data_IF_887710260077
#
_entry.id   IF_887710260077
#
_cell.length_a   1.000
_cell.length_b   1.000
_cell.length_c   1.000
_cell.angle_alpha   90.00
_cell.angle_beta   90.00
_cell.angle_gamma   90.00
#
_symmetry.space_group_name_H-M   'P 1'
#
loop_
_entity.id
_entity.type
_entity.pdbx_description
1 polymer ?
#
# COMPACT_ATOMS: atom_id res chain seq x y z
N UNK A 1 35.59 -14.35 -31.96
CA UNK A 1 35.60 -13.54 -31.06
C UNK A 1 34.73 -13.89 -29.65
N UNK A 2 35.51 -14.49 -29.01
CA UNK A 2 35.01 -14.62 -27.62
C UNK A 2 34.02 -13.53 -26.70
N UNK A 3 33.54 -13.72 -26.29
CA UNK A 3 32.79 -13.47 -25.03
C UNK A 3 33.18 -11.72 -24.54
N UNK A 4 32.45 -10.51 -25.07
CA UNK A 4 32.07 -9.80 -24.33
C UNK A 4 31.05 -9.59 -23.56
N UNK A 5 31.36 -10.95 -22.77
CA UNK A 5 30.04 -11.08 -21.40
C UNK A 5 30.04 -9.46 -20.83
N UNK A 6 28.79 -9.11 -20.54
CA UNK A 6 27.78 -8.40 -19.98
C UNK A 6 28.45 -7.91 -18.73
N UNK A 7 29.45 -6.93 -18.54
CA UNK A 7 29.49 -6.83 -17.52
C UNK A 7 28.75 -5.77 -17.30
N UNK A 8 27.75 -5.30 -16.89
CA UNK A 8 27.08 -3.92 -16.86
C UNK A 8 26.57 -4.40 -15.23
N UNK A 9 27.50 -3.69 -14.40
CA UNK A 9 26.85 -3.62 -12.97
C UNK A 9 25.35 -3.50 -13.08
N UNK A 10 24.46 -4.20 -12.31
CA UNK A 10 23.08 -3.67 -12.21
C UNK A 10 22.92 -1.89 -12.08
N UNK A 11 21.93 -1.16 -12.45
CA UNK A 11 21.91 0.54 -12.03
C UNK A 11 22.01 0.60 -10.23
N UNK A 12 22.21 1.13 -10.09
CA UNK A 12 22.76 1.53 -8.68
C UNK A 12 21.54 0.93 -7.83
N UNK A 13 19.90 1.49 -8.23
CA UNK A 13 18.83 1.10 -7.68
C UNK A 13 18.12 -0.04 -7.64
N UNK A 14 19.07 -1.31 -8.73
CA UNK A 14 18.37 -2.47 -8.76
C UNK A 14 18.85 -3.21 -8.10
N UNK A 15 20.54 -2.71 -6.99
CA UNK A 15 20.88 -3.53 -6.11
C UNK A 15 20.05 -3.28 -4.98
N UNK A 16 20.09 -2.03 -4.86
CA UNK A 16 18.81 -1.22 -3.64
C UNK A 16 17.80 -1.99 -3.64
N UNK A 17 16.93 -2.10 -4.87
CA UNK A 17 15.90 -3.21 -4.92
C UNK A 17 15.78 -4.75 -4.18
N UNK A 18 17.00 -5.14 -5.01
CA UNK A 18 17.69 -6.64 -4.84
C UNK A 18 18.01 -6.98 -2.78
N UNK A 19 18.78 -5.86 -2.35
CA UNK A 19 18.92 -5.72 -0.80
C UNK A 19 17.92 -5.68 -0.13
N UNK A 20 17.00 -4.38 -0.41
CA UNK A 20 15.40 -4.51 -0.16
C UNK A 20 14.69 -5.51 0.17
N UNK A 21 14.25 -6.35 -0.58
CA UNK A 21 13.56 -6.89 -0.95
C UNK A 21 14.40 -8.23 -0.34
N UNK A 22 16.02 -8.65 -0.10
CA UNK A 22 16.32 -9.72 0.90
C UNK A 22 16.04 -9.39 2.08
N UNK A 23 16.22 -8.15 1.92
CA UNK A 23 16.31 -7.80 3.62
C UNK A 23 14.79 -8.29 4.49
N UNK A 24 13.65 -7.78 3.68
CA UNK A 24 12.85 -8.31 4.18
C UNK A 24 11.62 -9.78 4.04
N UNK A 25 12.90 -10.46 2.65
CA UNK A 25 12.41 -12.02 2.91
C UNK A 25 13.38 -12.67 4.06
N UNK A 26 14.80 -12.09 4.60
CA UNK A 26 15.64 -12.80 5.19
C UNK A 26 14.89 -12.84 6.49
N UNK A 27 13.99 -12.05 7.38
CA UNK A 27 12.77 -12.88 8.28
C UNK A 27 11.83 -13.74 7.55
N UNK A 28 11.70 -15.21 7.75
CA UNK A 28 10.45 -15.39 7.53
C UNK A 28 9.33 -15.31 7.64
N UNK A 29 8.95 -14.54 8.36
CA UNK A 29 7.53 -14.15 9.13
C UNK A 29 7.02 -12.98 8.04
N UNK A 30 8.01 -11.69 7.58
CA UNK A 30 7.38 -10.68 7.32
C UNK A 30 6.47 -10.39 6.43
N UNK A 31 6.78 -11.85 5.10
CA UNK A 31 5.75 -11.86 3.82
C UNK A 31 4.28 -12.61 4.64
N UNK A 32 4.59 -13.77 5.47
CA UNK A 32 2.95 -13.98 5.41
C UNK A 32 2.56 -13.07 6.77
N UNK A 33 3.15 -11.89 7.77
CA UNK A 33 2.81 -11.16 8.38
C UNK A 33 1.52 -10.13 7.52
N UNK A 34 2.82 -9.60 6.40
CA UNK A 34 1.94 -8.71 5.21
C UNK A 34 1.03 -9.14 4.59
N UNK A 35 1.00 -10.47 4.32
CA UNK A 35 -0.41 -10.86 3.90
C UNK A 35 -1.37 -11.01 4.49
N UNK A 36 -1.34 -11.57 6.43
CA UNK A 36 -2.24 -11.43 7.05
C UNK A 36 -3.15 -10.15 7.32
N UNK A 37 -2.36 -8.95 7.04
CA UNK A 37 -2.47 -7.38 7.41
C UNK A 37 -3.68 -7.06 6.38
N UNK A 38 -2.80 -7.19 5.13
CA UNK A 38 -3.45 -7.18 3.81
C UNK A 38 -5.07 -7.96 3.88
N UNK A 39 -5.00 -9.11 4.05
CA UNK A 39 -6.67 -9.81 4.21
C UNK A 39 -7.03 -9.23 5.55
N UNK A 40 -7.16 -8.86 6.47
CA UNK A 40 -7.69 -8.12 7.47
C UNK A 40 -8.26 -7.08 7.09
N UNK A 41 -7.14 -6.29 6.94
CA UNK A 41 -7.59 -4.98 6.17
C UNK A 41 -8.74 -4.93 4.93
N UNK A 42 -8.51 -5.90 3.85
CA UNK A 42 -9.18 -6.25 2.70
C UNK A 42 -10.79 -6.40 3.63
N UNK A 43 -11.04 -7.13 4.42
CA UNK A 43 -11.96 -8.09 4.72
C UNK A 43 -12.33 -6.82 5.91
N UNK A 44 -12.29 -5.75 6.60
CA UNK A 44 -12.51 -4.48 6.88
C UNK A 44 -13.37 -3.29 6.10
N UNK A 45 -12.53 -3.36 5.32
CA UNK A 45 -13.12 -2.70 4.11
C UNK A 45 -13.95 -3.50 3.43
N UNK A 46 -14.22 -4.70 3.00
CA UNK A 46 -15.23 -5.09 2.71
C UNK A 46 -17.17 -4.76 3.26
N UNK A 47 -16.54 -4.89 4.58
CA UNK A 47 -17.37 -4.99 5.95
C UNK A 47 -18.30 -3.37 5.64
N UNK A 48 -17.49 -2.62 5.08
CA UNK A 48 -18.23 -1.05 4.65
C UNK A 48 -18.96 -0.15 5.93
N UNK A 49 -19.01 -0.72 7.03
CA UNK A 49 -18.97 -0.37 8.73
C UNK A 49 -17.55 -0.18 9.15
N UNK A 50 -16.93 -0.72 9.15
CA UNK A 50 -15.32 -0.73 9.43
C UNK A 50 -14.13 -0.24 8.22
N UNK A 51 -14.72 0.16 7.49
CA UNK A 51 -14.24 0.76 5.81
C UNK A 51 -13.30 1.81 6.62
N UNK A 52 -13.61 2.48 7.33
CA UNK A 52 -12.57 3.40 7.72
C UNK A 52 -11.08 2.66 8.33
N UNK A 53 -11.76 1.58 9.42
CA UNK A 53 -10.81 1.17 9.96
C UNK A 53 -9.50 0.31 9.38
N UNK A 54 -10.17 -0.56 8.46
CA UNK A 54 -9.45 -1.08 7.33
C UNK A 54 -8.75 -0.02 6.38
N UNK A 55 -9.27 1.01 5.76
CA UNK A 55 -8.36 1.91 5.29
C UNK A 55 -7.14 2.34 5.65
N UNK A 56 -7.40 3.04 7.07
CA UNK A 56 -6.18 3.17 8.14
C UNK A 56 -5.15 2.14 8.17
N UNK A 57 -5.42 0.88 8.55
CA UNK A 57 -4.94 -0.41 8.47
C UNK A 57 -3.81 -0.42 6.85
N UNK A 58 -4.83 -0.01 5.97
CA UNK A 58 -4.21 -0.30 4.26
C UNK A 58 -2.41 0.78 4.18
N UNK A 59 -3.21 2.09 4.72
CA UNK A 59 -2.55 3.27 4.18
C UNK A 59 -1.15 2.83 4.97
N UNK A 60 -0.28 2.37 5.45
CA UNK A 60 0.85 2.50 5.42
C UNK A 60 1.62 1.40 4.91
N UNK A 61 0.98 0.13 4.70
CA UNK A 61 1.03 -0.44 3.31
C UNK A 61 1.04 -0.63 1.73
N UNK A 62 -0.39 0.46 1.85
CA UNK A 62 -0.26 0.92 0.65
C UNK A 62 0.42 2.02 -0.10
N UNK A 63 1.32 3.12 1.02
CA UNK A 63 2.71 4.20 1.14
C UNK A 63 3.65 3.44 0.55
N UNK A 64 4.01 2.20 1.60
CA UNK A 64 5.28 1.54 1.38
C UNK A 64 5.82 0.95 0.15
N UNK A 65 4.63 0.67 -0.69
CA UNK A 65 4.61 -0.53 -1.93
C UNK A 65 4.41 1.33 -2.61
N UNK A 66 3.95 2.16 -2.81
CA UNK A 66 3.95 3.66 -3.91
C UNK A 66 5.51 3.67 -3.83
N UNK A 67 6.58 4.05 -2.26
CA UNK A 67 7.51 4.28 -2.51
C UNK A 67 8.65 3.26 -2.77
N UNK A 68 8.48 2.11 -2.46
CA UNK A 68 8.91 1.34 -3.54
C UNK A 68 9.07 1.40 -4.99
N UNK A 69 8.08 1.55 -5.43
CA UNK A 69 7.81 1.68 -7.47
C UNK A 69 8.47 3.32 -7.53
N UNK A 70 8.86 4.06 -6.71
CA UNK A 70 8.96 5.50 -6.87
C UNK A 70 10.34 5.48 -6.68
N UNK A 71 11.19 5.14 -5.72
CA UNK A 71 12.15 5.44 -5.80
C UNK A 71 13.11 3.69 -6.03
N UNK A 72 12.70 2.72 -5.90
CA UNK A 72 13.40 1.02 -6.33
C UNK A 72 13.35 0.64 -7.43
N UNK A 73 11.94 0.98 -8.36
CA UNK A 73 11.96 1.01 -9.76
C UNK A 73 11.15 1.63 -10.28
N UNK A 74 11.87 3.09 -10.82
CA UNK A 74 11.31 4.10 -11.51
C UNK A 74 10.99 3.52 -13.02
N UNK A 75 11.81 2.89 -13.51
CA UNK A 75 11.73 2.46 -15.11
C UNK A 75 10.45 1.71 -15.25
N UNK A 76 9.62 1.30 -14.05
CA UNK A 76 8.61 0.70 -14.45
C UNK A 76 7.16 1.55 -13.65
N UNK A 77 7.22 2.47 -14.66
CA UNK A 77 6.28 3.57 -14.71
C UNK A 77 4.65 2.69 -14.92
N UNK A 78 4.44 1.62 -14.99
CA UNK A 78 2.83 0.85 -15.33
C UNK A 78 2.57 0.93 -13.58
N UNK A 79 3.76 -0.03 -12.96
CA UNK A 79 3.88 -0.55 -11.39
C UNK A 79 3.94 0.73 -10.36
N UNK A 80 4.14 2.07 -10.57
CA UNK A 80 4.15 2.94 -10.19
C UNK A 80 2.33 3.59 -10.31
N UNK A 81 2.29 3.53 -11.64
CA UNK A 81 0.89 4.11 -11.49
C UNK A 81 -0.31 3.25 -11.11
N UNK A 82 0.02 1.99 -11.07
CA UNK A 82 -1.53 1.04 -10.33
C UNK A 82 -0.70 0.97 -8.71
N UNK A 83 0.27 1.09 -8.61
CA UNK A 83 0.79 1.81 -6.61
C UNK A 83 0.36 3.27 -6.50
N UNK A 84 0.39 3.90 -7.12
CA UNK A 84 -0.62 5.29 -6.89
C UNK A 84 -1.84 4.84 -6.83
N UNK A 85 -2.48 4.57 -7.86
CA UNK A 85 -4.18 4.25 -7.67
C UNK A 85 -4.75 3.79 -6.30
N UNK A 86 -3.70 2.60 -6.18
CA UNK A 86 -3.87 1.71 -4.76
C UNK A 86 -4.13 2.58 -3.49
N UNK A 87 -2.96 3.67 -3.63
CA UNK A 87 -2.88 4.48 -2.73
C UNK A 87 -3.98 5.39 -2.99
N UNK A 88 -4.23 6.44 -3.68
CA UNK A 88 -5.42 7.19 -4.29
C UNK A 88 -6.74 6.70 -3.49
N UNK A 89 -7.25 4.99 -4.02
CA UNK A 89 -8.10 4.54 -3.91
C UNK A 89 -8.29 4.16 -2.01
N UNK A 90 -7.31 4.20 -1.69
CA UNK A 90 -7.13 4.62 -0.23
C UNK A 90 -7.59 5.28 0.88
N UNK A 91 -7.00 6.45 -0.07
CA UNK A 91 -7.48 8.02 0.14
C UNK A 91 -8.70 8.23 0.39
N UNK A 92 -9.48 7.91 -1.12
CA UNK A 92 -10.54 8.61 -1.12
C UNK A 92 -11.53 7.83 -0.10
N UNK A 93 -11.84 6.25 -0.11
CA UNK A 93 -11.99 6.00 1.38
C UNK A 93 -12.13 6.88 2.65
N UNK A 94 -11.18 6.72 2.89
CA UNK A 94 -10.81 7.71 3.96
C UNK A 94 -11.37 8.74 4.18
N UNK A 95 -11.27 9.79 3.22
CA UNK A 95 -11.94 11.24 2.58
C UNK A 95 -13.44 11.12 2.90
N UNK A 96 -13.92 10.15 2.24
CA UNK A 96 -15.26 10.16 1.74
C UNK A 96 -16.11 9.38 3.19
N UNK A 97 -15.68 8.27 4.06
CA UNK A 97 -16.42 8.30 5.07
C UNK A 97 -15.49 9.13 6.04
N UNK A 98 -14.86 9.66 6.57
CA UNK A 98 -14.87 10.69 7.49
C UNK A 98 -15.88 11.99 7.53
N UNK A 99 -16.38 11.97 5.95
CA UNK A 99 -17.29 13.13 5.87
C UNK A 99 -18.41 12.46 6.16
N UNK A 100 -19.10 11.32 5.88
CA UNK A 100 -20.07 10.35 6.56
C UNK A 100 -20.21 10.34 7.72
N UNK A 101 -18.98 9.78 8.82
CA UNK A 101 -18.89 10.06 9.96
C UNK A 101 -19.29 11.31 10.60
N UNK A 102 -18.51 12.60 9.52
CA UNK A 102 -18.72 13.88 10.51
C UNK A 102 -20.30 14.15 10.17
N UNK A 103 -21.25 13.68 9.17
CA UNK A 103 -22.17 14.26 9.09
C UNK A 103 -23.63 13.21 10.23
N UNK A 104 -23.16 11.84 10.62
CA UNK A 104 -24.01 11.26 11.14
C UNK A 104 -23.25 11.32 12.90
N UNK A 105 -22.54 12.11 13.45
CA UNK A 105 -21.97 11.77 15.12
C UNK A 105 -22.35 13.64 14.67
N UNK A 106 -22.44 14.51 14.10
CA UNK A 106 -22.54 16.14 14.16
C UNK A 106 -24.01 16.17 13.73
N UNK A 107 -24.99 15.36 13.40
CA UNK A 107 -26.36 15.16 13.57
C UNK A 107 -26.39 14.57 14.52
N UNK A 108 -27.19 15.40 16.08
CA UNK A 108 -27.89 15.28 16.90
C UNK A 108 -29.74 15.03 16.53
N UNK A 109 -29.47 14.25 15.96
CA UNK A 109 -30.84 13.74 15.53
C UNK A 109 -31.77 14.01 16.71
N UNK A 110 -32.56 14.95 17.23
CA UNK A 110 -33.68 15.18 18.45
C UNK A 110 -34.98 14.25 17.65
N UNK A 111 -34.79 13.23 18.42
CA UNK A 111 -36.23 12.30 18.30
C UNK A 111 -36.24 12.00 20.07
N UNK A 112 -37.21 12.61 20.83
CA UNK A 112 -37.68 12.21 21.49
C UNK A 112 -39.26 12.98 21.39
N UNK A 113 -40.24 13.05 20.74
CA UNK A 113 -41.30 13.04 20.90
C UNK A 113 -42.01 12.12 22.13
#
# INVERSE_FOLDING_TARGET
>A
AATTEQSAEPPAHVMQMKAFIGGLKAPEYFWPMLGIVEIVAGLLLLSQFFALAGAFLLLPVTLNIFLFHLYLKPDDTAGLFMSGLYLLGNLLIILSDYKKLKTVFFTPKTLIQ
#
